data_IF_397774280791
#
_entry.id   IF_397774280791
#
_cell.length_a   1.000
_cell.length_b   1.000
_cell.length_c   1.000
_cell.angle_alpha   90.00
_cell.angle_beta   90.00
_cell.angle_gamma   90.00
#
_symmetry.space_group_name_H-M   'P 1'
#
loop_
_entity.id
_entity.type
_entity.pdbx_description
1 polymer ?
#
# COMPACT_ATOMS: atom_id res chain seq x y z
N UNK A 1 -22.73 14.15 9.20
CA UNK A 1 -22.49 12.84 8.83
C UNK A 1 -22.49 12.42 7.38
N UNK A 2 -21.37 12.33 7.51
CA UNK A 2 -20.65 11.43 6.01
C UNK A 2 -21.62 9.90 5.49
N UNK A 3 -21.78 9.97 4.24
CA UNK A 3 -22.21 9.34 4.24
C UNK A 3 -21.09 7.85 3.02
N UNK A 4 -20.16 8.74 2.92
CA UNK A 4 -19.31 8.15 1.65
C UNK A 4 -17.73 8.99 1.94
N UNK A 5 -17.19 8.08 1.49
CA UNK A 5 -15.81 9.36 1.35
C UNK A 5 -15.01 8.73 -0.67
N UNK A 6 -14.84 9.61 -0.91
CA UNK A 6 -14.51 9.82 -2.45
C UNK A 6 -13.08 10.22 -2.19
N UNK A 7 -11.70 9.06 -2.56
CA UNK A 7 -10.37 9.49 -2.60
C UNK A 7 -9.96 9.53 -4.19
N UNK A 8 -8.91 10.44 -4.15
CA UNK A 8 -8.57 10.51 -5.91
C UNK A 8 -7.15 11.19 -5.87
N UNK A 9 -6.37 10.08 -6.86
CA UNK A 9 -4.72 10.51 -6.28
C UNK A 9 -4.23 9.83 -7.75
N UNK A 10 -2.77 10.16 -7.95
CA UNK A 10 -1.93 9.38 -8.93
C UNK A 10 -0.89 8.52 -8.46
N UNK A 11 -0.63 7.18 -8.96
CA UNK A 11 0.94 6.41 -8.93
C UNK A 11 0.99 5.96 -7.06
N UNK A 12 1.68 6.15 -7.23
CA UNK A 12 2.12 5.96 -5.64
C UNK A 12 1.20 6.28 -4.81
N UNK A 13 0.54 7.75 -4.57
CA UNK A 13 -0.36 7.88 -3.82
C UNK A 13 -1.77 7.53 -4.04
N UNK A 14 -1.85 6.87 -5.27
CA UNK A 14 -3.35 6.47 -5.26
C UNK A 14 -2.93 4.84 -4.87
N UNK A 15 -1.90 4.45 -4.91
CA UNK A 15 -1.87 3.49 -3.72
C UNK A 15 -2.01 3.25 -2.31
N UNK A 16 -1.74 4.52 -1.88
CA UNK A 16 -1.34 4.68 -0.87
C UNK A 16 -3.40 5.06 -0.36
N UNK A 17 -4.14 5.92 -1.21
CA UNK A 17 -5.42 5.86 -1.31
C UNK A 17 -5.99 4.08 -0.85
N UNK A 18 -5.81 3.43 -1.75
CA UNK A 18 -6.26 1.98 -1.89
C UNK A 18 -6.08 1.12 -0.46
N UNK A 19 -5.03 1.58 0.15
CA UNK A 19 -4.58 1.25 1.34
C UNK A 19 -5.56 2.12 2.29
N UNK A 20 -5.97 3.46 2.61
CA UNK A 20 -6.41 3.76 2.88
C UNK A 20 -8.49 3.76 3.21
N UNK A 21 -9.12 3.27 1.68
CA UNK A 21 -10.11 2.55 1.80
C UNK A 21 -10.12 1.51 2.32
N UNK A 22 -9.30 -0.01 2.57
CA UNK A 22 -9.62 -0.89 3.40
C UNK A 22 -9.26 -0.30 5.32
N UNK A 23 -9.12 0.71 5.61
CA UNK A 23 -8.91 1.29 6.74
C UNK A 23 -10.14 2.20 7.16
N UNK A 24 -10.70 2.82 6.33
CA UNK A 24 -11.83 3.37 6.54
C UNK A 24 -12.84 2.68 6.36
N UNK A 25 -13.12 2.10 5.60
CA UNK A 25 -13.94 0.75 5.78
C UNK A 25 -14.18 0.05 6.69
N UNK A 26 -12.99 -0.45 7.54
CA UNK A 26 -12.57 -1.25 8.19
C UNK A 26 -13.17 -0.58 9.42
N UNK A 27 -12.30 0.65 9.86
CA UNK A 27 -12.62 1.23 11.11
C UNK A 27 -13.92 2.59 11.20
N UNK A 28 -13.76 3.19 10.22
CA UNK A 28 -14.83 3.83 10.40
C UNK A 28 -16.01 3.36 9.94
N UNK A 29 -16.56 2.12 9.55
CA UNK A 29 -17.39 1.55 8.67
C UNK A 29 -17.83 2.72 7.29
N UNK A 30 -17.37 3.33 6.81
CA UNK A 30 -17.46 4.07 5.84
C UNK A 30 -17.17 4.22 4.29
N UNK A 31 -18.31 3.93 3.54
CA UNK A 31 -17.79 3.22 1.88
C UNK A 31 -16.83 4.20 1.22
N UNK A 32 -15.87 3.72 0.44
CA UNK A 32 -15.01 4.76 -0.23
C UNK A 32 -15.08 3.82 -1.44
N UNK A 33 -15.23 4.78 -2.25
CA UNK A 33 -14.81 5.02 -3.80
C UNK A 33 -12.65 5.62 -4.13
N UNK A 34 -12.44 4.75 -4.35
CA UNK A 34 -11.03 5.84 -5.17
C UNK A 34 -10.89 5.47 -6.66
N UNK A 35 -10.53 6.53 -6.55
CA UNK A 35 -10.25 6.50 -8.57
C UNK A 35 -8.43 6.94 -9.02
N UNK A 36 -8.10 6.77 -9.49
CA UNK A 36 -7.30 7.58 -10.43
C UNK A 36 -7.08 8.59 -10.90
N UNK A 37 -6.96 9.97 -10.52
CA UNK A 37 -7.25 11.34 -10.26
C UNK A 37 -7.19 11.77 -12.16
N UNK A 38 -6.44 11.20 -12.84
CA UNK A 38 -6.43 11.27 -14.77
C UNK A 38 -8.11 11.10 -15.18
N UNK A 39 -8.81 9.77 -14.52
CA UNK A 39 -9.98 9.36 -14.67
C UNK A 39 -10.93 10.20 -14.20
N UNK A 40 -10.61 10.21 -12.88
CA UNK A 40 -11.76 10.96 -12.21
C UNK A 40 -12.35 12.30 -12.97
N UNK A 41 -11.26 13.20 -13.43
CA UNK A 41 -11.55 14.39 -13.57
C UNK A 41 -12.43 14.57 -15.28
N UNK A 42 -12.69 13.30 -16.13
CA UNK A 42 -13.55 13.24 -17.07
C UNK A 42 -14.63 12.45 -17.68
N UNK A 43 -14.78 11.55 -15.97
CA UNK A 43 -15.74 10.84 -15.57
C UNK A 43 -17.24 11.04 -15.26
N UNK A 44 -17.23 12.30 -15.39
CA UNK A 44 -18.37 13.11 -14.52
C UNK A 44 -19.30 12.22 -13.49
N UNK A 45 -18.14 12.28 -12.50
CA UNK A 45 -18.83 11.69 -10.98
C UNK A 45 -19.78 11.95 -10.59
N UNK A 46 -20.77 10.89 -10.38
CA UNK A 46 -21.99 11.40 -9.52
C UNK A 46 -21.55 12.07 -7.72
N UNK A 47 -21.59 13.10 -7.36
CA UNK A 47 -20.70 13.36 -6.06
C UNK A 47 -22.16 14.17 -5.18
N UNK A 48 -23.02 12.97 -4.37
CA UNK A 48 -23.60 13.71 -3.47
C UNK A 48 -23.40 14.71 -2.82
N UNK A 49 -23.86 16.18 -2.36
CA UNK A 49 -23.36 16.89 -1.93
C UNK A 49 -23.45 17.27 -0.06
N UNK A 50 -22.03 17.65 0.26
CA UNK A 50 -22.32 17.16 1.95
C UNK A 50 -21.11 16.13 2.55
N UNK A 51 -20.35 15.19 0.75
CA UNK A 51 -19.88 13.76 1.02
C UNK A 51 -18.34 14.51 1.64
N UNK A 52 -17.77 13.85 1.73
CA UNK A 52 -15.76 13.86 1.80
C UNK A 52 -15.08 13.60 0.61
N UNK A 53 -14.53 14.26 -0.10
CA UNK A 53 -13.67 14.15 -1.44
C UNK A 53 -11.79 14.27 -0.61
N UNK A 54 -11.09 13.34 -0.42
CA UNK A 54 -9.58 13.27 0.12
C UNK A 54 -8.81 12.94 -1.22
N UNK A 55 -7.89 13.88 -1.17
CA UNK A 55 -7.52 14.30 -2.27
C UNK A 55 -5.46 13.81 -1.66
N UNK A 56 -4.61 12.77 -2.38
CA UNK A 56 -3.35 12.71 -1.64
C UNK A 56 -2.48 12.51 -3.07
N UNK A 57 -1.35 13.73 -2.65
CA UNK A 57 -0.46 14.19 -3.34
C UNK A 57 1.15 14.39 -2.61
N UNK A 58 2.34 14.31 -3.02
CA UNK A 58 3.19 14.20 -2.24
C UNK A 58 3.60 16.05 -2.78
N UNK A 59 3.27 16.28 -3.77
CA UNK A 59 4.17 17.68 -4.12
C UNK A 59 3.01 18.77 -4.36
N UNK A 60 1.70 18.46 -3.77
CA UNK A 60 0.21 18.86 -3.87
C UNK A 60 0.37 19.85 -5.20
N UNK A 61 1.10 19.63 -6.01
CA UNK A 61 1.04 20.02 -7.59
C UNK A 61 0.61 19.66 -8.90
N UNK A 62 0.04 18.28 -8.71
CA UNK A 62 -0.30 16.95 -9.23
C UNK A 62 -1.47 17.82 -10.11
N UNK A 63 -1.50 17.43 -11.74
CA UNK A 63 -2.42 18.47 -12.53
C UNK A 63 -3.87 17.69 -12.32
N UNK A 64 -3.40 16.11 -12.58
CA UNK A 64 -5.45 16.08 -12.47
C UNK A 64 -5.82 15.57 -11.50
N UNK A 65 -5.17 15.70 -10.20
CA UNK A 65 -5.41 15.69 -8.51
C UNK A 65 -5.99 16.76 -8.37
N UNK A 66 -5.29 18.10 -8.95
CA UNK A 66 -5.79 19.19 -8.70
C UNK A 66 -7.19 19.77 -9.11
N UNK A 67 -7.09 19.51 -10.76
CA UNK A 67 -8.67 18.99 -11.71
C UNK A 67 -9.62 18.07 -10.46
N UNK A 68 -8.96 17.50 -10.41
CA UNK A 68 -10.04 16.37 -9.68
C UNK A 68 -10.83 16.96 -7.99
N UNK A 69 -9.97 18.12 -7.85
CA UNK A 69 -9.95 18.43 -6.48
C UNK A 69 -11.03 19.45 -6.79
N UNK A 70 -10.86 19.97 -8.12
CA UNK A 70 -11.87 21.38 -8.19
C UNK A 70 -13.13 20.61 -8.47
N UNK A 71 -13.14 20.01 -9.49
CA UNK A 71 -14.79 19.32 -9.40
C UNK A 71 -15.12 18.76 -8.41
N UNK A 72 -14.57 18.04 -7.57
CA UNK A 72 -15.43 18.21 -6.06
C UNK A 72 -15.73 19.16 -5.38
N UNK A 73 -14.87 20.01 -5.51
CA UNK A 73 -15.76 21.33 -4.49
C UNK A 73 -16.58 22.29 -5.82
N UNK A 74 -16.82 21.70 -6.84
CA UNK A 74 -18.32 22.37 -7.66
C UNK A 74 -19.50 21.79 -7.15
N UNK A 75 -19.12 20.76 -7.36
CA UNK A 75 -20.02 18.94 -6.33
C UNK A 75 -20.24 19.64 -4.73
N UNK A 76 -20.02 20.59 -4.48
CA UNK A 76 -20.62 21.31 -2.65
C UNK A 76 -19.90 19.75 -1.86
N UNK A 77 -18.47 18.77 -2.47
CA UNK A 77 -17.78 18.43 -1.27
C UNK A 77 -17.14 18.95 -0.36
N UNK A 78 -16.60 18.39 1.05
CA UNK A 78 -15.72 18.44 2.24
C UNK A 78 -14.46 17.91 1.00
N UNK A 79 -13.49 19.18 1.46
CA UNK A 79 -12.63 18.69 0.26
C UNK A 79 -10.84 18.76 1.24
N UNK A 80 -10.44 17.42 1.96
CA UNK A 80 -9.59 17.14 2.64
C UNK A 80 -8.20 17.07 1.94
N UNK A 81 -7.02 17.05 2.13
CA UNK A 81 -6.15 17.13 1.23
C UNK A 81 -4.38 16.69 1.99
N UNK A 82 -4.07 15.58 1.58
CA UNK A 82 -2.93 14.46 2.49
C UNK A 82 -1.78 15.17 1.36
N UNK A 83 -0.70 16.16 2.10
CA UNK A 83 0.23 16.85 1.22
C UNK A 83 1.53 17.08 1.72
N UNK A 84 2.46 16.64 0.87
CA UNK A 84 3.69 16.94 2.15
C UNK A 84 4.44 18.67 1.75
N UNK A 85 3.60 19.68 0.43
CA UNK A 85 3.84 20.96 0.73
C UNK A 85 2.80 21.40 0.97
N UNK A 86 2.87 22.12 2.52
CA UNK A 86 1.63 22.76 2.74
C UNK A 86 1.07 24.20 2.46
N UNK A 87 2.30 24.61 1.13
CA UNK A 87 2.16 25.86 0.00
C UNK A 87 1.40 25.14 -1.01
N UNK A 88 1.43 24.08 -1.61
CA UNK A 88 1.25 23.97 -2.64
C UNK A 88 -0.37 24.52 -3.18
N UNK A 89 -0.45 23.94 -4.50
CA UNK A 89 -1.80 24.41 -4.85
C UNK A 89 -3.15 23.38 -4.42
N UNK A 90 -3.18 22.89 -4.56
CA UNK A 90 -4.04 21.15 -3.31
C UNK A 90 -4.25 21.83 -2.15
N UNK A 91 -3.21 22.43 -1.52
CA UNK A 91 -2.96 22.83 -0.04
C UNK A 91 -4.03 24.15 0.25
N UNK A 92 -3.75 25.10 -0.72
CA UNK A 92 -4.05 26.58 -0.70
C UNK A 92 -6.10 26.26 -1.13
N UNK A 93 -6.25 25.57 -1.91
CA UNK A 93 -7.32 25.08 -2.30
C UNK A 93 -8.14 24.09 -1.60
N UNK A 94 -7.76 23.50 -0.22
CA UNK A 94 -8.61 22.41 0.11
C UNK A 94 -9.07 23.07 1.57
N UNK A 95 -10.46 22.59 2.26
CA UNK A 95 -11.03 22.93 3.24
C UNK A 95 -9.92 22.73 4.09
N UNK A 96 -9.18 21.41 4.21
CA UNK A 96 -8.65 20.54 5.33
C UNK A 96 -7.40 20.62 5.35
N UNK A 97 -6.51 20.49 5.56
CA UNK A 97 -4.77 20.09 5.52
C UNK A 97 -3.86 19.25 5.87
N UNK A 98 -4.09 18.12 5.68
CA UNK A 98 -3.11 16.77 6.36
C UNK A 98 -1.80 17.00 5.95
N UNK A 99 -0.73 17.47 7.08
CA UNK A 99 0.67 17.19 6.19
C UNK A 99 0.92 16.08 6.62
N UNK A 100 1.75 15.40 5.61
CA UNK A 100 2.55 13.87 6.15
C UNK A 100 3.64 14.42 6.40
N UNK A 101 4.73 15.75 6.99
CA UNK A 101 5.83 15.85 7.34
C UNK A 101 7.09 15.19 7.11
N UNK A 102 6.46 14.65 5.79
CA UNK A 102 7.93 13.68 5.50
C UNK A 102 9.03 14.17 4.91
N UNK A 103 9.47 15.73 4.69
CA UNK A 103 10.47 16.70 4.22
C UNK A 103 10.69 16.40 2.97
N UNK A 104 12.18 16.92 2.59
CA UNK A 104 12.04 17.01 1.25
C UNK A 104 12.32 15.51 0.41
N UNK A 105 11.69 15.41 -0.49
CA UNK A 105 12.12 13.77 -1.32
C UNK A 105 12.64 13.92 -2.39
N UNK A 106 14.12 13.56 -2.47
CA UNK A 106 14.83 14.45 -4.16
C UNK A 106 14.82 13.15 -4.61
N UNK A 107 14.75 11.68 -4.80
CA UNK A 107 14.45 10.82 -5.84
C UNK A 107 12.84 11.24 -6.27
N UNK A 108 13.10 10.54 -7.80
CA UNK A 108 11.93 10.72 -8.72
C UNK A 108 10.82 9.95 -8.04
N UNK A 109 11.09 8.65 -7.91
CA UNK A 109 10.12 7.08 -7.36
C UNK A 109 10.21 7.84 -5.91
N UNK A 110 9.05 7.81 -5.04
CA UNK A 110 7.94 7.75 -3.84
C UNK A 110 8.87 6.90 -3.41
N UNK A 111 9.60 6.86 -1.96
CA UNK A 111 9.62 6.37 -1.04
C UNK A 111 8.56 6.43 0.25
N UNK A 112 9.44 7.36 1.39
CA UNK A 112 9.20 7.89 2.53
C UNK A 112 8.05 8.52 2.31
N UNK A 113 7.58 9.55 1.46
CA UNK A 113 6.41 10.14 1.15
C UNK A 113 5.23 9.17 0.93
N UNK A 114 5.37 8.52 0.04
CA UNK A 114 4.49 6.66 0.55
C UNK A 114 3.95 6.70 2.21
N UNK A 115 4.99 5.78 2.66
CA UNK A 115 4.66 5.19 4.54
C UNK A 115 4.10 6.27 4.90
N UNK A 116 4.54 7.79 4.56
CA UNK A 116 4.30 9.04 5.40
C UNK A 116 2.64 9.03 5.43
N UNK A 117 2.29 9.33 3.87
CA UNK A 117 0.49 9.22 3.25
C UNK A 117 0.04 8.00 3.93
N UNK A 118 0.70 6.86 4.60
CA UNK A 118 -0.03 5.93 4.83
C UNK A 118 -0.03 6.26 6.22
N UNK A 119 0.75 6.42 6.72
CA UNK A 119 0.73 6.95 8.33
C UNK A 119 -0.50 8.43 8.37
N UNK A 120 -1.09 9.15 7.74
CA UNK A 120 -1.52 10.09 7.91
C UNK A 120 -2.99 9.33 7.25
N UNK A 121 -2.92 8.61 6.46
CA UNK A 121 -4.74 7.99 5.98
C UNK A 121 -5.10 7.04 7.08
N UNK A 122 -4.22 6.40 7.82
CA UNK A 122 -4.14 5.54 8.87
C UNK A 122 -5.02 6.30 10.32
N UNK A 123 -4.41 7.70 10.69
CA UNK A 123 -4.70 8.21 11.60
C UNK A 123 -6.23 8.60 10.98
N UNK A 124 -6.51 9.44 10.09
CA UNK A 124 -7.42 9.53 9.44
C UNK A 124 -8.77 8.52 9.93
N UNK A 125 -8.51 7.36 9.04
CA UNK A 125 -9.12 6.49 9.45
C UNK A 125 -9.40 5.87 11.00
N UNK A 126 -9.35 6.08 11.71
CA UNK A 126 -9.04 5.89 13.15
C UNK A 126 -9.66 6.78 13.88
N UNK A 127 -9.44 8.53 13.83
CA UNK A 127 -9.83 9.04 13.68
C UNK A 127 -11.93 9.42 13.54
N UNK A 128 -11.68 8.81 11.82
CA UNK A 128 -13.31 8.80 11.48
C UNK A 128 -14.01 7.89 11.97
N UNK A 129 -13.22 6.41 12.88
CA UNK A 129 -13.96 5.58 13.50
C UNK A 129 -14.10 5.97 14.54
N UNK A 130 -13.43 6.59 15.47
CA UNK A 130 -13.73 7.48 16.60
C UNK A 130 -15.11 8.46 17.07
N UNK A 131 -15.02 9.14 15.58
CA UNK A 131 -15.99 10.47 15.67
C UNK A 131 -17.24 9.54 15.62
N UNK A 132 -17.32 8.24 14.77
CA UNK A 132 -18.70 7.63 14.11
C UNK A 132 -19.09 6.88 15.44
N UNK A 133 -18.49 6.57 16.47
CA UNK A 133 -18.74 5.68 16.99
C UNK A 133 -18.61 4.05 16.78
N UNK A 134 -17.55 4.02 15.69
CA UNK A 134 -17.55 2.25 15.32
C UNK A 134 -16.32 1.62 15.65
N UNK A 135 -15.35 2.97 16.41
CA UNK A 135 -13.84 2.59 17.45
C UNK A 135 -14.53 2.65 18.88
N UNK A 136 -14.37 1.96 19.75
CA UNK A 136 -14.25 2.05 21.05
C UNK A 136 -12.95 3.04 21.46
N UNK A 137 -13.22 3.31 22.28
CA UNK A 137 -11.79 4.48 23.04
C UNK A 137 -10.80 3.18 23.51
N UNK A 138 -11.00 1.69 23.87
CA UNK A 138 -9.72 0.91 23.85
C UNK A 138 -9.21 0.31 22.19
N UNK A 139 -10.09 -0.03 21.41
CA UNK A 139 -9.62 -0.01 19.94
C UNK A 139 -8.89 1.06 19.28
N UNK A 140 -8.94 2.44 19.73
CA UNK A 140 -8.21 3.16 19.38
C UNK A 140 -6.92 3.40 19.98
N UNK A 141 -7.11 3.17 21.11
CA UNK A 141 -5.70 2.97 22.11
C UNK A 141 -4.73 1.72 21.36
N UNK A 142 -5.36 0.64 20.93
CA UNK A 142 -4.47 -0.34 20.41
C UNK A 142 -3.95 0.24 19.06
N UNK A 143 -5.00 0.61 18.38
CA UNK A 143 -4.18 0.68 16.62
C UNK A 143 -3.51 1.99 17.22
N UNK A 144 -3.40 3.11 17.68
CA UNK A 144 -2.67 4.25 18.34
C UNK A 144 -1.16 3.89 18.36
N UNK A 145 -1.51 2.67 19.36
CA UNK A 145 0.18 2.64 20.29
C UNK A 145 0.59 1.25 18.82
N UNK A 146 -0.04 0.65 17.82
CA UNK A 146 0.60 -0.26 16.92
C UNK A 146 1.44 1.16 16.12
N UNK A 147 0.68 2.08 15.73
CA UNK A 147 1.30 3.02 14.87
C UNK A 147 2.56 3.66 15.26
N UNK A 148 2.45 4.12 16.78
CA UNK A 148 3.70 4.34 17.74
C UNK A 148 4.60 3.62 17.71
N UNK A 149 4.61 1.92 17.50
CA UNK A 149 5.49 1.47 17.73
C UNK A 149 5.85 0.73 16.06
N UNK A 150 5.30 1.20 15.06
CA UNK A 150 5.69 1.14 13.76
C UNK A 150 7.39 1.91 13.26
N UNK A 151 7.98 2.67 13.71
CA UNK A 151 8.93 3.06 13.30
C UNK A 151 10.45 2.05 13.51
N UNK A 152 9.92 1.23 14.77
CA UNK A 152 10.82 0.03 15.87
C UNK A 152 10.50 -1.11 14.80
N UNK A 153 9.19 -1.08 14.21
CA UNK A 153 9.29 -2.46 13.49
C UNK A 153 9.77 -2.01 11.93
N UNK A 154 9.76 -0.78 11.58
CA UNK A 154 10.72 -0.44 10.22
C UNK A 154 12.16 -0.58 10.25
N UNK A 155 12.59 -0.44 11.27
CA UNK A 155 13.91 -0.17 11.44
C UNK A 155 14.36 -1.46 12.14
N UNK A 156 13.48 -2.60 12.58
CA UNK A 156 14.05 -4.25 12.61
C UNK A 156 13.58 -4.94 10.92
N UNK A 157 12.78 -4.47 10.32
CA UNK A 157 12.40 -4.66 8.90
C UNK A 157 13.51 -4.70 7.99
N UNK A 158 15.02 -3.07 7.77
CA UNK A 158 15.66 -3.19 7.28
C UNK A 158 16.70 -4.14 7.40
N UNK A 159 16.71 -4.93 8.47
CA UNK A 159 17.55 -6.28 8.66
C UNK A 159 17.79 -7.18 7.79
N UNK A 160 16.74 -7.14 6.60
CA UNK A 160 16.99 -8.06 5.43
C UNK A 160 17.08 -7.45 4.25
N UNK A 161 18.05 -6.22 4.41
CA UNK A 161 18.56 -5.25 3.51
C UNK A 161 19.57 -6.59 2.77
N UNK A 162 20.79 -7.37 3.45
CA UNK A 162 21.43 -8.00 2.65
C UNK A 162 21.05 -9.41 2.03
N UNK A 163 20.05 -10.08 2.28
CA UNK A 163 18.90 -10.62 1.25
C UNK A 163 18.66 -10.18 0.12
N UNK A 164 18.10 -9.16 0.29
CA UNK A 164 17.51 -8.19 -0.90
C UNK A 164 18.82 -7.83 -1.88
N UNK A 165 19.99 -7.78 -1.44
CA UNK A 165 21.20 -7.47 -1.88
C UNK A 165 21.69 -8.83 -3.20
N UNK A 166 21.74 -9.39 -2.48
CA UNK A 166 22.01 -11.20 -2.90
C UNK A 166 20.98 -11.36 -4.05
N UNK A 167 19.10 -11.12 -4.12
CA UNK A 167 18.41 -11.33 -4.64
C UNK A 167 17.83 -10.83 -6.06
N UNK A 168 19.05 -9.14 -5.63
CA UNK A 168 18.59 -7.98 -6.80
C UNK A 168 19.63 -8.64 -8.02
N UNK A 169 20.76 -9.47 -8.08
CA UNK A 169 21.45 -10.14 -8.62
C UNK A 169 21.17 -11.04 -9.86
N UNK A 170 19.75 -11.55 -8.95
CA UNK A 170 18.62 -12.56 -9.91
C UNK A 170 17.96 -11.66 -10.52
N UNK A 171 17.10 -10.25 -10.01
CA UNK A 171 16.47 -10.19 -10.22
C UNK A 171 16.85 -9.02 -11.65
N UNK A 172 18.26 -8.49 -12.01
CA UNK A 172 18.53 -8.01 -12.51
C UNK A 172 18.84 -8.36 -13.71
N UNK A 173 18.51 -10.13 -13.76
CA UNK A 173 18.87 -10.42 -15.18
C UNK A 173 17.57 -11.02 -15.78
N UNK A 174 16.13 -10.98 -14.88
CA UNK A 174 15.02 -10.88 -15.39
C UNK A 174 14.81 -10.01 -16.18
N UNK A 175 13.31 -10.00 -16.93
CA UNK A 175 12.67 -8.70 -18.32
C UNK A 175 11.57 -8.41 -17.51
N UNK A 176 11.13 -9.52 -17.07
CA UNK A 176 9.53 -9.46 -16.29
C UNK A 176 9.54 -9.86 -15.15
N UNK A 177 8.68 -9.12 -13.85
CA UNK A 177 8.21 -9.76 -12.46
C UNK A 177 6.92 -9.49 -12.48
N UNK A 178 6.38 -10.35 -11.31
CA UNK A 178 5.19 -9.98 -10.68
C UNK A 178 5.07 -10.19 -8.95
N UNK A 179 4.04 -9.51 -9.07
CA UNK A 179 3.81 -9.17 -7.31
C UNK A 179 2.27 -9.65 -7.08
N UNK A 180 2.54 -10.22 -6.38
CA UNK A 180 1.08 -10.87 -5.97
C UNK A 180 0.90 -10.48 -4.23
N UNK A 181 -0.35 -9.81 -4.04
CA UNK A 181 -0.86 -9.93 -2.80
C UNK A 181 -2.37 -9.88 -1.81
N UNK A 182 -2.93 -9.66 -1.36
CA UNK A 182 -4.14 -9.88 -1.00
C UNK A 182 -4.94 -8.92 0.46
N UNK A 183 -5.93 -7.80 0.23
CA UNK A 183 -6.44 -7.64 1.07
C UNK A 183 -5.60 -6.03 1.14
N UNK A 184 -5.02 -5.59 2.01
CA UNK A 184 -4.34 -4.57 2.13
C UNK A 184 -2.66 -4.55 1.67
N UNK A 185 -2.60 -5.92 1.62
CA UNK A 185 -1.14 -6.36 0.60
C UNK A 185 -1.42 -5.77 -0.70
N UNK A 186 -2.23 -6.32 -1.20
CA UNK A 186 -2.63 -6.15 -2.97
C UNK A 186 -2.04 -4.88 -3.31
N UNK A 187 -2.48 -3.79 -3.01
CA UNK A 187 -1.92 -1.84 -2.91
C UNK A 187 -0.37 -2.02 -2.96
N UNK A 188 0.07 -2.92 -1.96
CA UNK A 188 1.32 -2.98 -1.66
C UNK A 188 2.56 -3.73 -2.87
N UNK A 189 2.06 -4.78 -3.22
CA UNK A 189 2.05 -5.25 -4.53
C UNK A 189 1.91 -4.40 -5.85
N UNK A 190 1.15 -3.64 -6.14
CA UNK A 190 0.86 -2.75 -6.65
C UNK A 190 1.84 -1.45 -6.15
N UNK A 191 1.86 -1.08 -5.65
CA UNK A 191 3.44 0.06 -5.20
C UNK A 191 4.91 -1.08 -5.52
N UNK A 192 4.94 -2.12 -5.23
CA UNK A 192 6.29 -3.20 -5.64
C UNK A 192 6.85 -2.77 -6.72
N UNK A 193 5.54 -3.57 -7.32
CA UNK A 193 5.63 -3.36 -9.32
C UNK A 193 5.76 -2.36 -9.98
N UNK A 194 5.66 -1.16 -8.95
CA UNK A 194 5.64 0.43 -9.72
C UNK A 194 7.07 0.74 -9.11
N UNK A 195 7.58 1.08 -8.44
CA UNK A 195 8.84 1.15 -7.94
C UNK A 195 10.02 0.33 -8.93
N UNK A 196 9.97 -1.24 -9.04
CA UNK A 196 10.50 -1.74 -9.71
C UNK A 196 10.30 -1.36 -10.96
N UNK A 197 9.09 -0.87 -11.72
CA UNK A 197 9.69 -0.17 -12.88
C UNK A 197 10.02 0.86 -13.78
N UNK A 198 10.03 1.81 -12.01
CA UNK A 198 10.68 3.27 -12.09
C UNK A 198 12.04 3.24 -12.09
N UNK A 199 12.58 1.99 -11.81
CA UNK A 199 14.03 2.43 -11.20
C UNK A 199 14.81 1.13 -12.03
N UNK A 200 14.36 0.34 -12.37
CA UNK A 200 15.09 -1.08 -13.25
C UNK A 200 15.01 -1.30 -14.44
N UNK A 201 13.94 -0.77 -14.59
CA UNK A 201 12.97 -0.56 -16.01
C UNK A 201 12.42 -2.08 -16.24
N UNK A 202 12.43 -2.70 -15.39
CA UNK A 202 11.59 -4.41 -15.46
C UNK A 202 10.76 -4.25 -15.82
N UNK A 203 9.83 -4.42 -16.75
CA UNK A 203 8.22 -4.91 -16.75
C UNK A 203 7.53 -5.55 -15.38
N UNK A 204 7.14 -5.23 -14.68
CA UNK A 204 6.45 -5.10 -13.70
C UNK A 204 5.04 -5.25 -13.73
N UNK A 205 4.07 -6.22 -12.73
CA UNK A 205 2.81 -6.02 -12.75
C UNK A 205 2.27 -6.70 -11.69
N UNK A 206 1.76 -5.94 -10.67
CA UNK A 206 0.94 -6.15 -9.44
C UNK A 206 -0.60 -6.52 -9.48
N UNK A 207 -0.76 -7.89 -8.94
CA UNK A 207 -2.21 -8.35 -8.57
C UNK A 207 -2.92 -8.87 -7.36
N UNK A 208 -4.23 -9.00 -7.61
CA UNK A 208 -4.79 -9.35 -6.16
C UNK A 208 -4.70 -10.89 -6.47
N UNK A 209 -4.03 -11.82 -5.48
CA UNK A 209 -3.42 -12.91 -5.78
C UNK A 209 -4.57 -13.86 -6.32
N UNK A 210 -6.03 -13.61 -6.04
CA UNK A 210 -6.69 -14.13 -6.32
C UNK A 210 -7.26 -14.26 -8.13
N UNK A 211 -6.79 -13.18 -8.80
CA UNK A 211 -6.83 -12.73 -10.13
C UNK A 211 -5.82 -13.86 -10.70
N UNK A 212 -4.80 -14.06 -10.34
CA UNK A 212 -3.85 -15.15 -10.70
C UNK A 212 -4.47 -16.01 -11.78
N UNK A 213 -5.55 -16.75 -11.33
CA UNK A 213 -6.09 -17.90 -12.38
C UNK A 213 -7.12 -17.06 -13.34
N UNK A 214 -7.11 -15.60 -13.51
CA UNK A 214 -8.48 -15.14 -14.62
C UNK A 214 -6.99 -14.43 -15.88
N UNK A 215 -6.16 -15.36 -16.37
CA UNK A 215 -5.10 -14.63 -16.80
C UNK A 215 -3.76 -14.96 -16.56
N UNK A 216 -3.30 -13.90 -15.85
CA UNK A 216 -2.00 -14.05 -14.90
C UNK A 216 -1.15 -15.05 -15.26
N UNK A 217 -1.47 -16.50 -14.91
CA UNK A 217 -1.04 -17.46 -14.94
C UNK A 217 -0.52 -18.51 -15.91
N UNK A 218 -0.95 -17.73 -16.87
CA UNK A 218 -0.26 -18.17 -18.56
C UNK A 218 1.26 -17.39 -18.25
N UNK A 219 1.36 -16.48 -17.92
CA UNK A 219 2.57 -15.93 -18.04
C UNK A 219 3.88 -16.34 -17.24
N UNK A 220 3.34 -17.84 -16.69
CA UNK A 220 4.54 -17.89 -14.95
C UNK A 220 5.39 -19.37 -16.23
N UNK A 221 6.26 -19.30 -15.89
CA UNK A 221 7.50 -19.97 -16.26
C UNK A 221 8.91 -20.18 -15.52
N UNK A 222 9.83 -20.94 -15.59
CA UNK A 222 10.94 -21.15 -14.91
C UNK A 222 11.69 -19.45 -14.72
N UNK A 223 11.58 -18.47 -15.61
CA UNK A 223 12.14 -17.43 -15.82
C UNK A 223 11.13 -15.85 -14.36
N UNK A 224 10.27 -16.59 -14.51
CA UNK A 224 9.50 -15.43 -13.92
C UNK A 224 9.60 -15.38 -12.66
N UNK A 225 10.24 -14.30 -12.03
CA UNK A 225 10.02 -14.45 -10.33
C UNK A 225 8.67 -13.48 -10.37
N UNK A 226 8.24 -14.28 -8.66
CA UNK A 226 6.86 -13.61 -8.52
C UNK A 226 7.18 -13.41 -7.09
N UNK A 227 6.73 -11.96 -6.83
CA UNK A 227 7.21 -11.34 -5.28
C UNK A 227 5.44 -11.75 -4.91
N UNK A 228 5.95 -12.35 -3.64
CA UNK A 228 4.33 -12.77 -2.73
C UNK A 228 4.48 -11.89 -1.54
N UNK A 229 3.29 -10.99 -1.18
CA UNK A 229 3.25 -10.17 0.14
C UNK A 229 2.05 -10.86 1.09
N UNK A 230 2.57 -11.62 1.71
CA UNK A 230 1.77 -12.58 2.52
C UNK A 230 1.59 -12.75 4.18
N UNK A 231 1.42 -11.33 4.88
CA UNK A 231 1.46 -11.30 6.30
C UNK A 231 0.73 -12.56 6.79
N UNK A 232 1.58 -13.05 7.89
CA UNK A 232 0.10 -14.31 9.03
C UNK A 232 0.04 -13.23 10.12
N UNK A 233 -1.19 -13.49 10.17
CA UNK A 233 -1.70 -12.71 11.59
C UNK A 233 -1.99 -13.09 12.60
N UNK A 234 -0.84 -13.60 13.82
CA UNK A 234 -1.10 -13.83 14.90
C UNK A 234 -1.65 -13.19 15.67
N UNK A 235 -1.97 -11.94 15.86
CA UNK A 235 -1.91 -10.66 17.07
C UNK A 235 -3.03 -11.30 16.89
N UNK A 236 -3.95 -12.06 16.56
CA UNK A 236 -5.51 -12.64 16.93
C UNK A 236 -5.73 -13.77 17.86
N UNK A 237 -4.45 -14.49 17.89
CA UNK A 237 -4.25 -15.30 19.08
C UNK A 237 -3.96 -15.42 20.37
N UNK A 238 -2.77 -14.48 20.30
CA UNK A 238 -2.30 -14.22 21.61
C UNK A 238 -3.39 -13.29 22.25
N UNK A 239 -4.02 -12.01 21.43
CA UNK A 239 -4.64 -11.04 22.03
C UNK A 239 -6.50 -12.31 22.80
N UNK A 240 -6.60 -13.31 22.41
CA UNK A 240 -7.49 -13.71 22.69
C UNK A 240 -7.74 -13.91 24.37
N UNK A 241 -6.81 -13.86 25.01
CA UNK A 241 -7.29 -13.84 26.45
C UNK A 241 -7.34 -12.94 27.17
N UNK A 242 -7.57 -11.72 26.24
CA UNK A 242 -7.62 -10.34 27.35
C UNK A 242 -9.31 -9.78 26.62
N UNK A 243 -9.44 -10.02 25.08
CA UNK A 243 -10.62 -9.31 24.80
C UNK A 243 -11.83 -10.34 23.93
N UNK A 244 -12.81 -10.67 24.95
CA UNK A 244 -13.39 -11.80 24.08
C UNK A 244 -14.41 -10.74 23.32
N UNK A 245 -14.78 -9.39 23.40
CA UNK A 245 -15.59 -8.01 22.96
C UNK A 245 -15.15 -8.03 21.65
N UNK A 246 -13.17 -8.39 21.52
CA UNK A 246 -12.81 -7.90 20.25
C UNK A 246 -13.02 -8.73 19.14
N UNK A 247 -12.88 -10.34 19.65
CA UNK A 247 -13.53 -11.49 18.76
C UNK A 247 -14.86 -11.30 18.36
N UNK A 248 -16.15 -10.90 18.78
CA UNK A 248 -17.47 -10.17 17.87
C UNK A 248 -17.18 -9.65 16.92
N UNK A 249 -15.97 -8.31 16.65
CA UNK A 249 -16.21 -6.96 15.65
C UNK A 249 -15.21 -8.04 14.38
N UNK A 250 -14.50 -8.69 14.62
CA UNK A 250 -13.38 -9.48 13.82
C UNK A 250 -14.45 -10.52 13.35
N UNK A 251 -15.10 -11.33 13.65
CA UNK A 251 -16.02 -12.74 13.16
C UNK A 251 -17.06 -12.29 12.42
N UNK A 252 -17.28 -10.41 12.21
CA UNK A 252 -18.60 -10.31 11.38
C UNK A 252 -17.73 -9.45 9.98
N UNK A 253 -16.24 -9.50 9.91
CA UNK A 253 -15.77 -8.60 9.15
C UNK A 253 -14.37 -8.93 8.20
N UNK A 254 -13.35 -10.27 8.73
CA UNK A 254 -12.34 -10.59 8.42
C UNK A 254 -11.71 -12.02 8.54
N UNK A 255 -11.39 -12.76 7.99
CA UNK A 255 -10.70 -13.76 8.40
C UNK A 255 -9.11 -13.93 7.84
N UNK A 256 -8.31 -13.24 8.81
CA UNK A 256 -7.17 -12.95 8.54
C UNK A 256 -6.14 -14.14 8.11
N UNK A 257 -6.41 -14.86 8.58
CA UNK A 257 -5.80 -16.75 8.58
C UNK A 257 -6.15 -16.84 6.93
N UNK A 258 -7.52 -17.19 6.91
CA UNK A 258 -8.07 -17.45 4.89
C UNK A 258 -7.68 -16.78 4.31
N UNK A 259 -6.62 -15.67 4.27
CA UNK A 259 -6.64 -14.15 2.92
C UNK A 259 -4.84 -15.05 3.02
N UNK A 260 -4.15 -15.76 4.41
CA UNK A 260 -2.78 -16.00 3.90
C UNK A 260 -2.91 -17.18 3.90
N UNK A 261 -3.78 -18.48 3.98
CA UNK A 261 -4.04 -19.37 3.38
C UNK A 261 -4.39 -19.73 2.05
N UNK A 262 -5.20 -18.88 1.66
CA UNK A 262 -5.45 -18.44 0.33
C UNK A 262 -4.32 -17.69 -1.20
N UNK A 263 -3.50 -17.15 -0.10
CA UNK A 263 -2.15 -16.37 -0.43
C UNK A 263 -1.47 -17.74 -0.63
N UNK A 264 -0.93 -18.26 0.10
CA UNK A 264 -0.36 -19.59 -0.32
C UNK A 264 -0.88 -20.59 -1.05
N UNK A 265 -2.18 -21.08 -0.93
CA UNK A 265 -2.47 -21.60 -2.31
C UNK A 265 -2.19 -21.23 -3.89
N UNK A 266 -2.44 -19.82 -3.67
CA UNK A 266 -1.98 -19.27 -5.07
C UNK A 266 -0.45 -19.71 -5.37
N UNK A 267 0.36 -19.45 -4.66
CA UNK A 267 2.00 -19.67 -4.43
C UNK A 267 1.87 -20.98 -5.12
N UNK A 268 1.56 -22.27 -4.49
CA UNK A 268 1.67 -23.01 -5.15
C UNK A 268 1.36 -23.44 -5.75
N UNK A 269 0.55 -22.56 -6.86
CA UNK A 269 0.19 -23.31 -7.93
C UNK A 269 1.12 -22.67 -9.13
N UNK A 270 2.41 -21.31 -8.59
CA UNK A 270 2.96 -20.56 -9.01
C UNK A 270 4.29 -21.48 -9.11
N UNK A 271 4.12 -22.32 -8.06
CA UNK A 271 5.41 -23.14 -7.45
C UNK A 271 5.54 -24.15 -8.83
N UNK A 272 3.95 -24.83 -9.16
CA UNK A 272 3.77 -26.18 -9.86
C UNK A 272 4.01 -26.07 -11.47
N UNK A 273 4.52 -24.43 -11.96
CA UNK A 273 4.58 -24.21 -13.27
C UNK A 273 5.57 -23.78 -13.34
N UNK A 274 6.66 -24.17 -12.28
CA UNK A 274 8.31 -23.66 -11.96
C UNK A 274 8.42 -22.37 -12.07
N UNK A 275 7.72 -21.00 -11.52
CA UNK A 275 7.49 -19.84 -11.66
C UNK A 275 8.65 -19.74 -9.97
N UNK A 276 9.77 -18.69 -10.05
CA UNK A 276 10.57 -18.55 -9.05
C UNK A 276 9.62 -17.28 -7.54
N UNK A 277 9.53 -18.22 -6.92
CA UNK A 277 8.88 -17.22 -5.64
C UNK A 277 9.76 -16.24 -4.56
N UNK A 278 9.48 -15.29 -4.57
CA UNK A 278 10.45 -14.74 -3.58
C UNK A 278 9.06 -14.14 -2.41
N UNK A 279 8.80 -15.05 -1.33
CA UNK A 279 8.26 -14.78 -0.23
C UNK A 279 8.30 -13.43 0.76
N UNK A 280 7.60 -12.59 1.20
CA UNK A 280 7.32 -11.65 2.39
C UNK A 280 6.30 -11.86 3.02
N UNK A 281 6.90 -12.31 4.26
CA UNK A 281 6.26 -12.78 5.19
C UNK A 281 6.89 -12.87 7.04
N UNK A 282 5.97 -12.83 7.95
CA UNK A 282 6.16 -12.83 9.06
C UNK A 282 6.98 -13.93 9.37
N UNK A 283 7.69 -14.86 10.63
CA UNK A 283 8.03 -15.51 11.03
C UNK A 283 7.41 -17.26 10.98
N UNK A 284 6.06 -17.03 11.27
CA UNK A 284 4.83 -18.06 10.88
C UNK A 284 4.66 -18.14 10.11
N UNK A 285 4.25 -17.27 8.73
CA UNK A 285 4.34 -16.93 7.60
C UNK A 285 4.89 -17.92 6.67
N UNK A 286 6.80 -17.42 7.01
CA UNK A 286 7.09 -18.19 6.38
C UNK A 286 7.45 -19.50 7.05
N UNK A 287 7.26 -20.09 7.92
CA UNK A 287 7.14 -21.37 8.22
C UNK A 287 6.09 -22.36 7.99
N UNK A 288 4.69 -21.48 7.57
CA UNK A 288 3.91 -22.18 6.68
C UNK A 288 3.80 -22.54 4.88
N UNK A 289 4.43 -21.53 4.66
CA UNK A 289 4.47 -20.76 3.12
C UNK A 289 6.15 -21.21 2.69
N UNK A 290 7.19 -21.69 3.43
CA UNK A 290 8.71 -21.53 3.07
C UNK A 290 8.83 -22.77 2.00
N UNK A 291 8.16 -23.96 1.71
CA UNK A 291 8.57 -24.78 1.27
C UNK A 291 9.09 -24.43 0.08
N UNK A 292 8.37 -23.95 -0.88
CA UNK A 292 8.54 -23.47 -2.67
C UNK A 292 9.30 -22.13 -3.02
N UNK A 293 9.85 -21.93 -2.28
CA UNK A 293 10.10 -20.40 -2.38
C UNK A 293 11.71 -20.15 -2.37
N UNK A 294 11.52 -19.52 -3.75
CA UNK A 294 13.05 -19.32 -3.89
C UNK A 294 13.98 -18.62 -3.09
N UNK A 295 13.01 -17.34 -2.55
CA UNK A 295 14.14 -16.63 -1.34
C UNK A 295 12.76 -16.33 -0.21
N UNK A 296 13.20 -16.42 1.12
CA UNK A 296 12.17 -16.13 1.78
C UNK A 296 12.94 -14.62 2.54
N UNK A 297 12.01 -13.71 2.52
CA UNK A 297 12.06 -12.28 3.62
C UNK A 297 11.66 -12.57 4.44
N UNK A 298 12.17 -12.49 5.81
CA UNK A 298 11.36 -12.55 7.14
C UNK A 298 11.53 -11.46 7.50
N UNK A 299 9.91 -10.58 7.94
CA UNK A 299 9.76 -9.68 8.07
C UNK A 299 9.45 -9.61 10.00
N UNK A 300 9.40 -8.37 10.76
CA UNK A 300 8.84 -8.33 12.29
C UNK A 300 7.53 -9.17 12.01
N UNK A 301 6.86 -9.46 13.53
CA UNK A 301 5.85 -9.70 13.94
C UNK A 301 5.24 -8.74 14.09
N UNK A 302 4.35 -8.19 13.80
CA UNK A 302 3.30 -6.70 14.28
C UNK A 302 1.83 -7.01 13.93
N UNK A 303 1.07 -6.19 14.19
CA UNK A 303 -0.67 -5.68 13.84
C UNK A 303 -0.36 -5.53 13.18
N UNK A 304 -1.70 -6.45 12.01
CA UNK A 304 -2.10 -6.41 10.92
C UNK A 304 -2.29 -4.93 10.20
N UNK A 305 -3.15 -4.40 11.38
CA UNK A 305 -3.27 -2.84 10.63
C UNK A 305 -2.05 -1.72 10.35
N UNK A 306 -0.77 -2.28 10.69
CA UNK A 306 0.38 -1.71 10.25
C UNK A 306 1.34 -2.19 9.34
N UNK A 307 1.04 -3.44 9.18
CA UNK A 307 1.89 -4.08 7.67
C UNK A 307 1.73 -3.14 6.89
N UNK A 308 0.55 -2.25 5.66
CA UNK A 308 1.22 -1.67 4.51
C UNK A 308 2.52 -0.59 4.93
N UNK A 309 2.42 -0.31 5.76
CA UNK A 309 3.38 0.72 6.43
C UNK A 309 5.23 0.06 6.25
N UNK A 310 4.92 -1.03 6.90
CA UNK A 310 6.19 -2.01 7.07
C UNK A 310 6.94 -2.47 6.49
N UNK A 311 5.80 -3.17 5.31
CA UNK A 311 5.69 -3.92 3.84
C UNK A 311 6.68 -3.02 2.69
N UNK A 312 6.17 -2.18 2.82
CA UNK A 312 6.76 -1.40 2.17
C UNK A 312 8.36 -0.76 1.95
N UNK A 313 8.85 -1.35 3.13
CA UNK A 313 10.45 -1.44 3.19
C UNK A 313 11.03 -2.53 1.77
N UNK A 314 10.65 -4.05 2.47
CA UNK A 314 11.27 -4.84 1.48
C UNK A 314 11.14 -4.54 0.18
N UNK A 315 9.98 -4.27 -0.65
CA UNK A 315 9.27 -3.70 -1.79
C UNK A 315 10.52 -2.45 -2.60
N UNK A 316 10.34 -1.77 -1.64
CA UNK A 316 11.63 -0.17 -1.87
C UNK A 316 12.65 -1.22 -1.68
N UNK A 317 13.40 -1.59 -1.49
CA UNK A 317 14.72 -2.25 -1.10
C UNK A 317 15.13 -3.18 -2.29
N UNK A 318 13.97 -4.18 -2.84
CA UNK A 318 14.20 -4.98 -4.29
C UNK A 318 14.15 -3.88 -4.79
N UNK A 319 13.73 -2.93 -4.93
CA UNK A 319 13.39 -1.77 -6.52
C UNK A 319 14.74 -1.55 -6.63
N UNK A 320 15.31 -0.91 -5.03
CA UNK A 320 16.37 -0.07 -4.76
C UNK A 320 18.03 -0.98 -5.32
N UNK A 321 18.03 -1.77 -4.46
CA UNK A 321 19.24 -2.93 -5.02
C UNK A 321 19.22 -3.17 -6.49
N UNK A 322 18.22 -3.96 -7.18
CA UNK A 322 17.98 -4.22 -8.35
C UNK A 322 18.13 -3.08 -9.81
N UNK A 323 18.25 -1.64 -8.94
CA UNK A 323 18.27 -0.80 -10.08
C UNK A 323 20.07 -0.46 -10.06
N UNK A 324 20.01 0.01 -8.62
CA UNK A 324 21.97 -0.14 -8.67
C UNK A 324 22.22 -1.37 -8.79
N UNK A 325 22.09 -2.73 -9.21
CA UNK A 325 22.84 -3.77 -9.46
C UNK A 325 22.75 -4.34 -11.23
N UNK A 326 21.85 -3.13 -11.66
CA UNK A 326 21.68 -2.80 -12.95
C UNK A 326 22.22 -1.38 -13.84
N UNK A 327 22.94 -1.10 -12.57
CA UNK A 327 23.66 0.46 -12.81
C UNK A 327 22.51 1.76 -13.53
N UNK A 328 21.36 1.44 -13.06
CA UNK A 328 20.33 2.66 -13.35
C UNK A 328 20.33 3.68 -12.42
N UNK A 329 20.19 5.04 -12.98
CA UNK A 329 20.22 6.13 -11.74
C UNK A 329 18.74 6.11 -10.89
N UNK A 330 18.84 5.82 -9.76
CA UNK A 330 17.76 5.55 -8.49
C UNK A 330 17.37 6.61 -8.46
N UNK A 331 17.61 7.84 -8.50
CA UNK A 331 17.39 9.23 -7.79
C UNK A 331 16.38 10.19 -9.59
N UNK A 332 16.98 9.66 -10.41
CA UNK A 332 16.81 10.53 -11.54
C UNK A 332 16.83 9.17 -13.10
N UNK A 333 15.36 8.73 -12.89
CA UNK A 333 15.41 7.50 -13.90
C UNK A 333 14.75 8.04 -15.01
N UNK A 334 15.21 7.38 -16.09
CA UNK A 334 14.81 8.07 -17.31
C UNK A 334 13.28 8.29 -17.84
N UNK A 335 12.95 9.14 -18.23
CA UNK A 335 11.80 9.66 -18.67
C UNK A 335 10.66 9.93 -17.49
N UNK A 336 10.98 10.44 -16.47
CA UNK A 336 10.18 11.00 -15.47
C UNK A 336 10.48 12.11 -14.91
N UNK A 337 9.66 12.63 -14.19
CA UNK A 337 10.00 13.77 -13.68
C UNK A 337 8.96 13.48 -12.09
N UNK A 338 9.97 14.29 -11.34
CA UNK A 338 9.13 14.12 -9.51
C UNK A 338 7.80 14.27 -9.67
N UNK A 339 7.04 15.56 -10.47
CA UNK A 339 5.39 15.93 -10.44
C UNK A 339 5.27 16.22 -11.89
N UNK A 340 4.08 15.60 -12.21
CA UNK A 340 3.77 16.09 -13.67
C UNK A 340 2.28 17.23 -13.56
N UNK A 341 3.11 18.34 -13.46
CA UNK A 341 2.07 19.76 -13.73
C UNK A 341 1.67 20.20 -14.41
N UNK A 342 2.06 19.39 -15.87
CA UNK A 342 1.59 19.81 -17.37
C UNK A 342 0.96 18.74 -17.95
N UNK A 343 -0.04 18.66 -18.57
CA UNK A 343 -0.69 17.76 -19.68
C UNK A 343 0.64 17.70 -21.13
#
# INVERSE_FOLDING_TARGET
>A
NLKRVSLSACGTAYYAGMVGKYWFERFARLPVEIDVASEFRYRDVPLDPGNLAVFVSQSGETADTLASLRYAKEHQQHVLSVVNVPTSTIARESDVVMPTLAGPEIGVASTKAFTCQLAVLACLAIAAGRARGTLSREDERILVRALIETPRHMSEALAIEPQVEQLAHTLAKCKDALYLGRGTSFPIALEGALKLKEISYIHAEGYAAGELKHGPIALIDENMPVVVIAPYDQGFEKTKSNLQDMVELSRRAYRPAAVFEKTVSNMQEVAARGGQIILISDPKGVAEGATESLVTLTMPEMPLSVTPLVYAIPIQLIAYHTAAVMGTDVDQPRNLAKSVTVE
#
